data_IF_854165303626
#
_entry.id   IF_854165303626
#
_cell.length_a   1.000
_cell.length_b   1.000
_cell.length_c   1.000
_cell.angle_alpha   90.00
_cell.angle_beta   90.00
_cell.angle_gamma   90.00
#
_symmetry.space_group_name_H-M   'P 1'
#
loop_
_entity.id
_entity.type
_entity.pdbx_description
1 polymer ?
#
# COMPACT_ATOMS: atom_id res chain seq x y z
N UNK A 1 -3.87 -5.73 -6.82
CA UNK A 1 -2.59 -5.50 -7.63
C UNK A 1 -1.22 -6.28 -7.10
N UNK A 2 -0.63 -6.61 -8.01
CA UNK A 2 0.76 -7.16 -7.36
C UNK A 2 1.80 -6.92 -8.55
N UNK A 3 3.10 -6.61 -8.08
CA UNK A 3 4.24 -6.63 -9.08
C UNK A 3 5.10 -7.92 -9.38
N UNK A 4 5.68 -8.06 -10.41
CA UNK A 4 6.61 -9.09 -10.45
C UNK A 4 8.14 -9.13 -9.72
N UNK A 5 8.40 -7.30 -9.91
CA UNK A 5 9.53 -7.19 -9.01
C UNK A 5 10.07 -8.17 -8.06
N UNK A 6 11.19 -8.66 -8.06
CA UNK A 6 11.50 -8.89 -6.87
C UNK A 6 12.18 -7.57 -5.77
N UNK A 7 12.08 -7.52 -4.56
CA UNK A 7 12.13 -5.90 -4.18
C UNK A 7 12.92 -6.51 -2.88
N UNK A 8 13.03 -8.05 -2.40
CA UNK A 8 13.65 -8.10 -1.22
C UNK A 8 14.92 -8.66 -1.12
N UNK A 9 16.15 -7.58 -2.12
CA UNK A 9 17.01 -8.44 -2.15
C UNK A 9 18.06 -7.30 -1.25
N UNK A 10 17.95 -6.49 -0.77
CA UNK A 10 18.81 -5.57 0.13
C UNK A 10 19.21 -4.13 -0.62
N UNK A 11 18.47 -4.27 -1.65
CA UNK A 11 18.93 -2.94 -2.22
C UNK A 11 17.72 -1.83 -2.21
N UNK A 12 18.05 -0.41 -2.25
CA UNK A 12 16.73 0.47 -2.08
C UNK A 12 15.95 0.36 -3.57
N UNK A 13 14.05 0.31 -3.15
CA UNK A 13 13.24 0.49 -4.08
C UNK A 13 12.75 1.57 -3.73
N UNK A 14 12.03 2.19 -4.95
CA UNK A 14 10.86 3.09 -5.09
C UNK A 14 9.47 2.21 -5.31
N UNK A 15 8.75 2.54 -3.65
CA UNK A 15 7.32 2.39 -4.45
C UNK A 15 6.59 3.74 -4.57
N UNK A 16 5.68 3.73 -5.66
CA UNK A 16 5.24 5.11 -5.82
C UNK A 16 3.26 4.45 -6.08
N UNK A 17 2.62 5.27 -5.41
CA UNK A 17 1.01 4.99 -5.19
C UNK A 17 0.58 6.02 -5.21
N UNK A 18 -0.37 6.25 -6.41
CA UNK A 18 -1.66 7.10 -6.86
C UNK A 18 -2.91 6.43 -6.81
N UNK A 19 -4.05 7.40 -6.37
CA UNK A 19 -4.97 7.29 -5.91
C UNK A 19 -5.64 8.58 -6.71
N UNK A 20 -6.03 8.53 -7.48
CA UNK A 20 -7.31 9.63 -8.34
C UNK A 20 -8.64 9.01 -8.66
N UNK A 21 -9.48 9.70 -7.55
CA UNK A 21 -10.94 9.04 -8.30
C UNK A 21 -10.90 7.53 -7.62
N UNK A 22 -11.44 6.75 -8.55
CA UNK A 22 -11.43 5.06 -8.86
C UNK A 22 -10.31 4.64 -9.13
N UNK A 23 -9.51 5.25 -9.80
CA UNK A 23 -8.11 4.86 -10.28
C UNK A 23 -6.77 4.85 -9.09
N UNK A 24 -6.67 3.78 -9.20
CA UNK A 24 -5.07 3.15 -8.52
C UNK A 24 -3.92 2.76 -9.05
N UNK A 25 -3.24 3.37 -9.29
CA UNK A 25 -1.66 3.30 -9.73
C UNK A 25 -0.59 2.79 -9.10
N UNK A 26 0.13 1.65 -9.52
CA UNK A 26 1.30 1.39 -9.00
C UNK A 26 2.67 1.45 -9.55
N UNK A 27 3.61 1.97 -9.37
CA UNK A 27 4.78 1.92 -9.78
C UNK A 27 5.95 1.29 -9.02
N UNK A 28 6.81 0.78 -9.22
CA UNK A 28 8.30 0.18 -8.88
C UNK A 28 9.53 0.63 -9.81
N UNK A 29 10.30 1.11 -8.89
CA UNK A 29 11.08 1.84 -9.38
C UNK A 29 11.14 2.83 -11.07
N UNK A 30 11.80 2.41 -11.64
CA UNK A 30 11.15 2.88 -13.15
C UNK A 30 10.67 2.29 -13.91
N UNK A 31 9.81 1.31 -13.15
CA UNK A 31 9.73 0.14 -14.26
C UNK A 31 8.00 0.50 -15.04
N UNK A 32 7.33 -0.34 -15.02
CA UNK A 32 5.76 0.10 -16.15
C UNK A 32 5.08 0.12 -14.82
N UNK A 33 4.24 1.22 -14.95
CA UNK A 33 3.03 1.67 -13.87
C UNK A 33 1.85 0.11 -14.46
N UNK A 34 1.51 -0.04 -12.89
CA UNK A 34 -0.22 -1.17 -13.54
C UNK A 34 -0.91 0.06 -12.92
N UNK A 35 -2.15 0.16 -13.39
CA UNK A 35 -3.41 0.63 -12.87
C UNK A 35 -4.71 -0.32 -12.56
N UNK A 36 -5.43 0.05 -11.63
CA UNK A 36 -6.68 -0.69 -11.07
C UNK A 36 -7.68 0.22 -10.69
N UNK A 37 -8.67 0.16 -11.40
CA UNK A 37 -10.31 0.81 -10.79
C UNK A 37 -11.05 -0.09 -9.71
N UNK A 38 -11.38 0.71 -8.81
CA UNK A 38 -11.77 0.28 -7.71
C UNK A 38 -13.40 0.41 -7.92
N UNK A 39 -14.35 -1.07 -7.79
CA UNK A 39 -15.17 -1.60 -8.87
C UNK A 39 -16.56 -0.84 -7.24
N UNK A 40 -15.89 -0.11 -5.88
CA UNK A 40 -16.28 0.48 -4.96
C UNK A 40 -17.39 1.50 -5.30
N UNK A 41 -18.38 1.75 -4.79
CA UNK A 41 -19.59 3.23 -4.94
C UNK A 41 -19.06 4.30 -4.71
N UNK A 42 -17.90 4.21 -3.45
CA UNK A 42 -17.19 5.38 -3.67
C UNK A 42 -16.36 5.81 -4.42
N UNK A 43 -15.91 7.12 -4.86
CA UNK A 43 -15.02 7.96 -5.93
C UNK A 43 -13.78 8.62 -4.98
N UNK A 44 -13.81 8.29 -4.06
CA UNK A 44 -12.78 9.03 -3.35
C UNK A 44 -12.31 8.35 -2.00
N UNK A 45 -10.68 8.29 -1.81
CA UNK A 45 -10.51 7.78 -0.86
C UNK A 45 -10.65 8.93 0.49
N UNK A 46 -10.98 8.59 1.48
CA UNK A 46 -11.52 9.36 2.82
C UNK A 46 -10.20 8.93 3.95
N UNK A 47 -9.61 9.99 4.34
CA UNK A 47 -9.02 9.33 5.06
C UNK A 47 -9.33 10.00 6.79
N UNK A 48 -10.32 9.07 7.32
CA UNK A 48 -10.52 9.21 8.48
C UNK A 48 -9.92 8.51 9.54
N UNK A 49 -9.30 7.39 9.59
CA UNK A 49 -8.52 6.87 10.59
C UNK A 49 -6.78 6.91 10.28
N UNK A 50 -6.08 6.49 11.39
CA UNK A 50 -4.51 6.97 11.47
C UNK A 50 -4.22 6.10 10.22
N UNK A 51 -3.08 6.47 9.48
CA UNK A 51 -2.10 5.46 8.39
C UNK A 51 -1.36 4.94 9.63
N UNK A 52 -1.10 3.60 9.18
CA UNK A 52 -0.25 2.85 9.52
C UNK A 52 0.59 2.24 8.64
N UNK A 53 2.59 2.86 8.84
CA UNK A 53 3.54 2.25 8.28
C UNK A 53 4.04 1.80 8.92
N UNK A 54 4.85 0.11 8.23
CA UNK A 54 5.67 -0.61 8.73
C UNK A 54 5.35 -1.77 9.82
N UNK A 55 4.14 -1.41 10.46
CA UNK A 55 3.05 -2.27 11.21
C UNK A 55 2.12 -2.12 11.96
N UNK A 56 1.15 -2.47 12.68
CA UNK A 56 -0.22 -1.70 13.20
C UNK A 56 -0.11 -2.88 14.55
N UNK A 57 -1.22 -2.55 15.20
CA UNK A 57 -1.32 -2.66 16.26
C UNK A 57 -1.58 -4.12 16.50
N UNK A 58 -1.83 -4.50 17.60
CA UNK A 58 -1.95 -6.13 17.54
C UNK A 58 -3.87 -7.03 17.14
N UNK A 59 -4.63 -5.48 18.30
CA UNK A 59 -5.90 -5.55 17.88
C UNK A 59 -6.47 -5.49 16.10
N UNK A 60 -5.85 -4.16 15.68
CA UNK A 60 -6.15 -3.76 14.35
C UNK A 60 -5.51 -4.79 13.69
N UNK A 61 -4.02 -5.60 13.70
CA UNK A 61 -4.24 -6.85 12.91
C UNK A 61 -5.11 -7.92 13.15
N UNK A 62 -5.46 -8.34 13.81
CA UNK A 62 -6.72 -9.09 14.11
C UNK A 62 -7.67 -9.05 12.81
N UNK A 63 -8.16 -7.76 13.42
CA UNK A 63 -9.30 -7.49 12.48
C UNK A 63 -9.28 -7.70 11.27
N UNK A 64 -8.13 -7.12 10.93
CA UNK A 64 -7.76 -6.32 9.11
C UNK A 64 -6.95 -7.78 8.29
N UNK A 65 -6.67 -8.77 9.53
CA UNK A 65 -6.77 -10.18 9.05
C UNK A 65 -7.98 -10.90 8.44
N UNK A 66 -8.65 -11.02 9.71
CA UNK A 66 -10.22 -11.21 9.54
C UNK A 66 -11.15 -10.78 8.49
N UNK A 67 -10.14 -9.72 7.83
CA UNK A 67 -11.32 -8.98 6.85
C UNK A 67 -10.78 -9.41 5.56
N UNK A 68 -9.75 -10.36 5.55
CA UNK A 68 -8.54 -10.30 4.00
C UNK A 68 -8.21 -8.93 3.65
N UNK A 69 -7.77 -7.98 4.56
CA UNK A 69 -7.68 -6.59 4.14
C UNK A 69 -5.59 -7.08 4.38
N UNK A 70 -4.98 -8.03 5.07
CA UNK A 70 -3.75 -8.40 5.53
C UNK A 70 -3.74 -9.82 5.14
N UNK A 71 -2.21 -10.18 4.41
CA UNK A 71 -1.69 -11.23 4.19
C UNK A 71 -1.20 -11.98 5.36
N UNK A 72 -0.63 -11.07 6.42
CA UNK A 72 0.54 -11.33 7.22
C UNK A 72 -0.02 -10.55 8.54
N UNK A 73 0.35 -10.89 9.50
CA UNK A 73 0.41 -9.59 10.90
C UNK A 73 1.65 -9.70 11.33
N UNK A 74 2.49 -9.78 11.00
CA UNK A 74 4.32 -9.40 11.11
C UNK A 74 4.66 -7.88 10.41
N UNK A 75 5.45 -7.42 11.33
CA UNK A 75 5.57 -6.19 11.19
C UNK A 75 6.83 -6.32 10.13
N UNK A 76 6.81 -4.69 9.15
CA UNK A 76 8.06 -4.92 7.94
C UNK A 76 8.69 -4.96 9.08
N UNK A 77 10.30 -5.41 8.33
CA UNK A 77 11.85 -5.13 9.23
C UNK A 77 12.74 -4.88 8.16
N UNK A 78 13.35 -3.34 8.31
CA UNK A 78 14.08 -3.21 6.96
C UNK A 78 13.97 -1.16 7.15
N UNK A 79 14.49 -1.01 6.20
CA UNK A 79 14.26 0.88 6.38
C UNK A 79 13.37 1.06 5.47
N UNK A 80 12.64 1.93 5.79
CA UNK A 80 11.50 2.82 4.78
C UNK A 80 11.57 4.36 5.06
N UNK A 81 11.33 4.76 3.93
CA UNK A 81 11.15 6.80 3.88
C UNK A 81 10.06 6.78 3.16
N UNK A 82 8.99 7.14 3.64
CA UNK A 82 7.49 7.52 2.97
C UNK A 82 7.51 9.15 2.70
N UNK A 83 7.06 9.51 1.68
CA UNK A 83 6.59 10.98 1.75
C UNK A 83 5.10 10.75 0.99
N UNK A 84 4.68 11.19 1.60
CA UNK A 84 2.77 11.58 1.07
C UNK A 84 2.34 13.12 0.45
N UNK A 85 1.80 12.96 -0.16
CA UNK A 85 1.10 14.31 -1.23
C UNK A 85 0.35 14.02 -1.56
N UNK A 86 -0.62 14.98 -1.12
CA UNK A 86 -2.28 15.43 -1.38
C UNK A 86 -2.32 16.12 -3.31
N UNK A 87 -2.99 15.99 -3.95
CA UNK A 87 -3.00 16.30 -4.79
C UNK A 87 -4.34 17.45 -4.93
#
# INVERSE_FOLDING_TARGET
MYSFEMVSDGNYHKAELLAVKKNFTLRVDDGPARSIINEGSKEFLRLERPMFVGGVPEDVAKDAFGKWHLRNITSFKGRCHVSIKQL
#
